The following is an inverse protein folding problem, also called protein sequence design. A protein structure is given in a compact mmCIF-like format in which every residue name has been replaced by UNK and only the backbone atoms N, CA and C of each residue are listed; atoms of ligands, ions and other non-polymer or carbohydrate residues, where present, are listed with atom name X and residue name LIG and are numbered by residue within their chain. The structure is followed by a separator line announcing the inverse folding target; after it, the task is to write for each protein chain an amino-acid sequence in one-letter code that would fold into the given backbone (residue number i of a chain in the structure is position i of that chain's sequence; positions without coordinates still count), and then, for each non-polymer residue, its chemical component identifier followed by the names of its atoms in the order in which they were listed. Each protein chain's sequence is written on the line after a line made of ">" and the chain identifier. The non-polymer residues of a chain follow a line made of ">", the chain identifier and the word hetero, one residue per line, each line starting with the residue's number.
data_IF_569251791702
#
_entry.id   IF_569251791702
#
_cell.length_a   1.000
_cell.length_b   1.000
_cell.length_c   1.000
_cell.angle_alpha   90.00
_cell.angle_beta   90.00
_cell.angle_gamma   90.00
#
_symmetry.space_group_name_H-M   'P 1'
#
loop_
_entity.id
_entity.type
_entity.pdbx_description
1 polymer ?
#
# COMPACT_ATOMS: atom_id res chain seq x y z
N UNK A 1 19.10 80.88 44.04
CA UNK A 1 17.41 81.15 45.19
C UNK A 1 16.85 80.16 44.81
N UNK A 2 15.98 79.28 45.96
CA UNK A 2 15.33 78.30 46.42
C UNK A 2 14.45 78.37 44.77
N UNK A 3 13.10 77.31 44.83
CA UNK A 3 12.61 76.11 45.66
C UNK A 3 12.22 74.60 44.38
N UNK A 4 12.66 74.09 44.96
CA UNK A 4 11.34 72.44 45.14
C UNK A 4 10.60 72.33 43.57
N UNK A 5 10.24 71.12 43.47
CA UNK A 5 10.11 69.42 44.16
C UNK A 5 9.47 68.36 43.14
N UNK A 6 10.06 67.51 44.17
CA UNK A 6 9.57 65.68 43.99
C UNK A 6 9.20 65.12 42.35
N UNK A 7 10.05 63.94 42.30
CA UNK A 7 10.04 62.58 42.20
C UNK A 7 9.26 62.14 41.03
N UNK A 8 8.97 60.95 40.63
CA UNK A 8 10.26 59.97 40.94
C UNK A 8 10.52 58.79 39.85
N UNK A 9 11.67 57.95 39.55
CA UNK A 9 11.60 56.50 39.10
C UNK A 9 13.33 55.95 38.78
N UNK A 10 13.63 54.88 39.38
CA UNK A 10 14.73 53.87 39.40
C UNK A 10 15.05 53.15 38.28
N UNK A 11 16.80 53.34 38.04
CA UNK A 11 17.06 52.34 37.43
C UNK A 11 18.55 52.55 37.44
N UNK A 12 19.31 51.58 38.37
CA UNK A 12 21.07 52.28 38.17
C UNK A 12 21.63 51.28 37.06
N UNK A 13 22.29 51.65 35.87
CA UNK A 13 23.12 50.95 35.40
C UNK A 13 24.53 50.82 36.34
N UNK A 14 25.22 49.85 36.06
CA UNK A 14 26.28 49.64 36.42
C UNK A 14 27.01 48.69 35.60
N UNK A 15 28.20 49.30 34.76
CA UNK A 15 28.70 48.96 33.96
C UNK A 15 29.57 47.60 33.22
N UNK A 16 29.55 47.41 31.94
CA UNK A 16 30.15 46.27 31.43
C UNK A 16 31.65 45.90 31.60
N UNK A 17 31.73 44.62 31.57
CA UNK A 17 33.05 43.66 31.62
C UNK A 17 32.78 42.48 30.88
N UNK A 18 33.61 42.83 29.54
CA UNK A 18 33.11 41.85 28.02
C UNK A 18 34.04 40.46 28.56
N UNK A 19 33.36 39.29 28.75
CA UNK A 19 34.46 38.41 29.11
C UNK A 19 34.61 37.79 27.62
N UNK A 20 35.60 38.05 26.80
CA UNK A 20 35.95 36.77 25.45
C UNK A 20 35.93 35.83 25.83
N UNK A 21 34.99 34.45 26.58
CA UNK A 21 34.84 33.42 26.73
C UNK A 21 35.54 32.95 25.13
N UNK A 22 36.67 32.34 25.18
CA UNK A 22 37.18 31.74 24.28
C UNK A 22 37.06 30.28 23.98
N UNK A 23 36.13 29.76 23.42
CA UNK A 23 35.44 28.43 23.41
C UNK A 23 36.50 27.66 22.93
N UNK A 24 37.78 26.86 24.14
CA UNK A 24 38.36 25.81 23.85
C UNK A 24 37.73 24.89 22.39
N UNK A 25 38.09 24.66 21.64
CA UNK A 25 37.41 23.05 20.67
C UNK A 25 38.43 22.44 21.58
N UNK A 26 37.90 21.25 22.27
CA UNK A 26 38.55 20.13 22.75
C UNK A 26 38.83 19.13 21.46
N UNK A 27 40.41 19.51 20.78
CA UNK A 27 40.93 18.72 19.62
C UNK A 27 40.78 17.05 20.01
N UNK A 28 40.03 16.36 19.34
CA UNK A 28 39.87 14.97 19.36
C UNK A 28 40.38 14.51 18.08
N UNK A 29 41.85 13.72 18.25
CA UNK A 29 41.78 12.91 17.21
C UNK A 29 40.66 11.98 16.42
N UNK A 30 40.47 11.47 17.17
CA UNK A 30 39.40 10.43 17.37
C UNK A 30 38.33 10.65 16.03
N UNK A 31 38.33 12.43 15.71
CA UNK A 31 37.23 12.91 14.80
C UNK A 31 37.91 13.61 13.99
N UNK A 32 39.25 13.22 13.09
CA UNK A 32 39.60 13.76 11.90
C UNK A 32 39.48 12.38 11.03
N UNK A 33 38.96 13.10 10.04
CA UNK A 33 38.64 12.65 8.86
C UNK A 33 39.80 11.23 8.11
N UNK A 34 40.67 11.44 7.92
CA UNK A 34 42.10 10.38 8.00
C UNK A 34 42.03 9.27 8.92
N UNK A 35 41.40 9.92 10.08
CA UNK A 35 41.71 8.45 11.54
C UNK A 35 40.72 7.71 11.15
N UNK A 36 38.89 8.16 10.79
CA UNK A 36 37.84 7.50 10.61
C UNK A 36 38.00 6.80 9.70
N UNK A 37 38.65 7.51 8.98
CA UNK A 37 38.77 6.29 7.36
C UNK A 37 39.99 5.12 7.38
N UNK A 38 40.73 5.15 8.05
CA UNK A 38 41.89 3.98 8.57
C UNK A 38 40.79 3.39 9.45
N UNK A 39 39.89 3.95 10.52
CA UNK A 39 39.43 2.92 11.53
C UNK A 39 37.81 2.36 10.65
N UNK A 40 37.05 2.72 10.01
CA UNK A 40 36.59 2.24 8.79
C UNK A 40 37.36 1.19 7.73
N UNK A 41 38.13 1.02 6.92
CA UNK A 41 38.67 0.63 6.35
C UNK A 41 39.15 -1.41 7.55
N UNK A 42 39.26 -1.08 8.27
CA UNK A 42 39.85 -2.08 9.72
C UNK A 42 38.41 -2.81 9.84
N UNK A 43 37.31 -2.36 9.09
CA UNK A 43 35.91 -3.21 9.80
C UNK A 43 35.61 -3.85 8.09
N UNK A 44 35.49 -5.56 8.40
CA UNK A 44 35.45 -6.14 6.79
C UNK A 44 33.74 -5.81 6.38
N UNK A 45 33.51 -4.68 6.15
CA UNK A 45 31.73 -4.45 6.06
C UNK A 45 32.09 -5.43 4.55
N UNK A 46 33.09 -5.16 3.47
CA UNK A 46 32.14 -5.72 2.36
C UNK A 46 31.75 -7.14 2.53
N UNK A 47 32.78 -7.61 3.26
CA UNK A 47 33.07 -9.08 3.30
C UNK A 47 31.43 -9.66 4.49
N UNK A 48 31.57 -9.05 5.34
CA UNK A 48 30.01 -8.97 5.62
C UNK A 48 29.06 -9.22 5.11
N UNK A 49 29.03 -7.39 4.73
CA UNK A 49 27.59 -7.77 3.54
C UNK A 49 27.15 -8.47 2.28
N UNK A 50 28.14 -9.32 1.96
CA UNK A 50 28.00 -10.40 1.20
C UNK A 50 27.94 -11.73 1.35
N UNK A 51 28.43 -11.82 2.88
CA UNK A 51 27.48 -13.02 3.84
C UNK A 51 26.05 -13.11 4.13
N UNK A 52 25.44 -11.55 3.70
CA UNK A 52 24.12 -10.82 4.02
C UNK A 52 23.12 -10.80 2.91
N UNK A 53 23.55 -10.96 2.03
CA UNK A 53 22.74 -10.67 0.32
C UNK A 53 22.28 -9.38 0.26
N UNK A 54 22.88 -8.16 1.06
CA UNK A 54 22.48 -6.68 0.74
C UNK A 54 22.91 -5.86 -0.60
N UNK A 55 21.84 -5.65 -1.37
CA UNK A 55 22.66 -5.43 -2.93
C UNK A 55 23.29 -3.74 -2.40
N UNK A 56 22.57 -3.17 -1.44
CA UNK A 56 23.11 -1.76 -1.44
C UNK A 56 23.04 -1.03 0.25
N UNK A 57 23.56 -0.55 0.89
CA UNK A 57 23.94 0.47 2.50
C UNK A 57 24.67 1.60 2.44
N UNK A 58 24.12 1.86 3.70
CA UNK A 58 24.38 3.29 4.12
C UNK A 58 25.33 2.76 5.44
N UNK A 59 26.69 4.06 5.54
CA UNK A 59 27.38 3.78 6.82
C UNK A 59 27.22 5.08 7.17
N UNK A 60 26.94 5.35 8.87
CA UNK A 60 26.75 6.37 9.23
C UNK A 60 27.75 6.37 10.71
N UNK A 61 28.76 7.45 10.82
CA UNK A 61 29.22 8.16 12.43
C UNK A 61 28.91 9.13 12.56
N UNK A 62 28.64 8.50 14.36
CA UNK A 62 27.98 9.79 14.64
C UNK A 62 29.11 9.85 16.33
N UNK A 63 29.62 11.26 16.00
CA UNK A 63 30.86 11.22 17.35
C UNK A 63 29.99 11.71 18.41
N UNK A 64 30.70 10.85 19.58
CA UNK A 64 30.54 10.88 20.72
C UNK A 64 29.48 9.60 21.38
N UNK A 65 28.75 9.07 20.11
CA UNK A 65 28.08 7.89 20.45
C UNK A 65 28.20 6.41 21.05
N UNK A 66 28.26 6.18 22.11
CA UNK A 66 28.12 4.98 22.32
C UNK A 66 27.21 4.19 22.58
N UNK A 67 27.36 3.20 21.70
CA UNK A 67 26.83 1.57 21.58
C UNK A 67 26.22 1.10 22.67
N UNK A 68 25.01 1.07 23.18
CA UNK A 68 25.01 0.03 24.64
C UNK A 68 25.19 -1.60 23.95
N UNK A 69 26.11 -1.84 25.05
CA UNK A 69 26.27 -3.60 24.98
C UNK A 69 25.06 -4.67 24.68
N UNK A 70 24.80 -4.97 23.22
CA UNK A 70 23.32 -5.80 23.01
C UNK A 70 23.35 -4.87 21.42
N UNK A 71 23.48 -3.92 21.52
CA UNK A 71 23.01 -2.83 20.80
C UNK A 71 23.59 -3.75 18.89
N UNK A 72 22.65 -4.29 18.22
CA UNK A 72 23.23 -4.47 16.92
C UNK A 72 23.79 -3.51 15.66
N UNK A 73 25.32 -3.65 15.61
CA UNK A 73 25.72 -2.74 15.03
C UNK A 73 25.11 -2.80 13.43
N UNK A 74 24.41 -3.73 13.03
CA UNK A 74 24.12 -3.78 11.85
C UNK A 74 22.48 -3.47 11.74
N UNK A 75 21.67 -3.01 11.67
CA UNK A 75 20.16 -2.73 11.99
C UNK A 75 19.71 -2.96 10.39
N UNK A 76 19.38 -4.01 10.25
CA UNK A 76 18.25 -4.00 8.81
C UNK A 76 16.85 -3.69 8.87
N UNK A 77 16.42 -2.92 9.61
CA UNK A 77 14.92 -2.40 10.91
C UNK A 77 14.42 -0.97 10.16
N UNK A 78 15.86 -0.18 9.50
CA UNK A 78 15.65 1.45 9.44
C UNK A 78 14.63 1.45 8.64
N UNK A 79 13.67 2.07 9.43
CA UNK A 79 12.03 2.52 8.37
C UNK A 79 11.94 3.49 7.77
N UNK A 80 13.22 3.84 6.62
CA UNK A 80 12.96 3.89 5.59
C UNK A 80 13.56 3.15 4.70
N UNK A 81 12.01 1.77 4.16
CA UNK A 81 12.51 1.62 3.17
C UNK A 81 12.56 2.58 1.74
N UNK A 82 13.62 2.13 1.06
CA UNK A 82 14.38 3.33 0.56
C UNK A 82 13.32 3.88 -0.20
N UNK A 83 12.98 5.06 -0.56
CA UNK A 83 11.89 5.55 -1.38
C UNK A 83 12.58 5.91 -2.70
N UNK A 84 11.04 4.91 -3.40
CA UNK A 84 11.89 4.89 -4.88
C UNK A 84 12.29 2.77 -5.58
N UNK A 85 12.40 2.45 -4.48
CA UNK A 85 12.57 0.90 -4.78
C UNK A 85 11.51 -0.21 -4.49
N UNK A 86 11.22 -0.40 -5.66
CA UNK A 86 9.87 -0.97 -6.35
C UNK A 86 9.84 -2.75 -5.61
N UNK A 87 11.02 -3.23 -4.87
CA UNK A 87 11.43 -4.39 -4.30
C UNK A 87 11.05 -4.00 -2.72
N UNK A 88 10.73 -2.73 -2.09
CA UNK A 88 10.51 -2.47 -0.69
C UNK A 88 9.22 -1.55 -0.51
N UNK A 89 8.50 -1.31 -1.76
CA UNK A 89 7.58 -0.07 -1.33
C UNK A 89 6.88 -0.30 -2.92
N UNK A 90 5.62 -0.60 -2.97
CA UNK A 90 5.02 -0.95 -3.83
C UNK A 90 4.54 0.15 -4.60
N UNK A 91 5.05 0.16 -6.04
CA UNK A 91 4.68 1.21 -6.98
C UNK A 91 3.80 1.97 -6.36
N UNK A 92 1.93 1.37 -6.36
CA UNK A 92 1.18 2.12 -5.96
C UNK A 92 1.00 1.50 -4.46
N UNK A 93 1.15 2.81 -3.43
CA UNK A 93 1.14 2.22 -1.96
C UNK A 93 0.51 3.58 -1.37
N UNK A 94 0.41 3.42 -0.08
CA UNK A 94 -0.09 4.36 0.85
C UNK A 94 0.35 4.45 2.47
N UNK A 95 0.45 5.39 3.08
CA UNK A 95 0.56 5.57 4.38
C UNK A 95 0.03 6.63 4.97
N UNK A 96 -0.14 5.98 6.42
CA UNK A 96 -0.95 7.32 7.63
C UNK A 96 0.07 8.48 8.19
N UNK A 97 0.27 9.50 8.09
CA UNK A 97 1.13 10.41 8.85
C UNK A 97 0.30 11.45 9.19
N UNK A 98 0.26 11.74 10.65
CA UNK A 98 0.01 12.67 11.35
C UNK A 98 -1.38 13.32 10.75
N UNK A 99 -2.54 11.95 10.86
CA UNK A 99 -3.88 11.64 11.02
C UNK A 99 -4.19 12.05 9.44
N UNK A 100 -3.10 11.93 8.41
CA UNK A 100 -3.77 11.96 7.00
C UNK A 100 -3.73 10.90 6.40
N UNK A 101 -4.13 10.48 5.13
CA UNK A 101 -4.06 9.44 4.62
C UNK A 101 -2.82 10.18 3.19
N UNK A 102 -1.91 9.18 2.63
CA UNK A 102 -0.65 9.61 1.84
C UNK A 102 -0.99 8.60 1.00
N UNK A 103 -0.63 8.47 -0.50
CA UNK A 103 -0.96 7.68 -1.93
C UNK A 103 0.49 8.10 -2.41
N UNK A 104 1.21 7.43 -3.17
CA UNK A 104 2.29 7.39 -4.03
C UNK A 104 2.01 6.22 -5.56
N UNK A 105 2.54 6.17 -6.38
CA UNK A 105 2.60 5.89 -8.02
C UNK A 105 4.19 5.62 -8.22
N UNK A 106 5.18 6.18 -7.65
CA UNK A 106 6.16 6.01 -8.13
C UNK A 106 7.31 5.20 -6.80
N UNK A 107 6.70 4.12 -6.20
CA UNK A 107 7.40 3.40 -4.80
C UNK A 107 7.81 4.45 -3.97
N UNK A 108 7.30 5.50 -3.61
CA UNK A 108 6.96 6.11 -2.33
C UNK A 108 8.04 7.14 -2.89
N UNK A 109 8.96 7.25 -3.98
CA UNK A 109 9.40 8.90 -4.37
C UNK A 109 8.42 10.25 -3.56
N UNK A 110 7.31 9.78 -3.94
CA UNK A 110 6.18 11.13 -3.79
C UNK A 110 5.30 10.81 -2.86
N UNK A 111 5.05 11.47 -2.20
CA UNK A 111 3.82 11.20 -1.97
C UNK A 111 2.58 12.56 -1.65
N UNK A 112 1.59 12.30 -1.97
CA UNK A 112 0.44 13.04 -2.09
C UNK A 112 -0.41 12.56 -1.06
N UNK A 113 -1.07 13.57 -0.45
CA UNK A 113 -2.08 14.13 0.36
C UNK A 113 -3.44 13.64 -0.44
N UNK A 114 -4.25 12.11 0.18
CA UNK A 114 -5.90 12.36 0.06
C UNK A 114 -6.69 13.41 0.23
N UNK A 115 -6.19 14.26 1.51
CA UNK A 115 -7.43 15.30 1.70
C UNK A 115 -8.18 14.70 2.68
N UNK A 116 -8.27 13.53 2.50
CA UNK A 116 -9.40 12.84 4.02
C UNK A 116 -9.19 13.02 5.45
N UNK A 117 -10.33 13.33 5.80
CA UNK A 117 -10.08 13.90 7.02
C UNK A 117 -9.59 12.35 8.22
N UNK A 118 -9.37 12.85 9.30
CA UNK A 118 -9.26 12.16 10.25
C UNK A 118 -10.70 11.37 10.46
N UNK A 119 -11.72 11.62 10.55
CA UNK A 119 -13.20 11.08 11.13
C UNK A 119 -13.06 9.72 9.57
N UNK A 120 -12.87 10.60 8.45
CA UNK A 120 -13.61 9.65 7.39
C UNK A 120 -12.26 8.49 7.16
N UNK A 121 -10.89 8.96 7.61
CA UNK A 121 -9.85 7.48 7.68
C UNK A 121 -10.26 6.33 8.75
N UNK A 122 -10.72 7.16 10.15
CA UNK A 122 -11.31 6.19 11.35
C UNK A 122 -12.45 5.19 10.88
N UNK A 123 -13.19 6.09 10.50
CA UNK A 123 -14.75 5.51 9.81
C UNK A 123 -14.45 4.40 8.71
N UNK A 124 -13.55 4.49 7.42
CA UNK A 124 -13.20 3.92 6.85
C UNK A 124 -12.58 2.50 7.29
N UNK A 125 -11.61 1.81 8.36
CA UNK A 125 -10.46 1.68 9.25
C UNK A 125 -11.31 0.27 10.01
N UNK A 126 -12.22 1.27 10.54
CA UNK A 126 -13.39 0.57 11.80
C UNK A 126 -14.16 -0.45 11.04
N UNK A 127 -14.85 -0.41 9.76
CA UNK A 127 -15.05 -1.10 8.65
C UNK A 127 -14.24 -2.28 8.55
N UNK A 128 -12.94 -2.09 8.01
CA UNK A 128 -12.21 -2.84 7.78
C UNK A 128 -12.16 -4.08 9.00
N UNK A 129 -11.71 -3.62 9.74
CA UNK A 129 -11.36 -3.94 11.48
C UNK A 129 -9.71 -4.10 11.31
N UNK A 130 -9.04 -3.48 11.23
CA UNK A 130 -7.57 -3.96 11.40
C UNK A 130 -6.47 -3.09 11.44
N UNK A 131 -7.05 -1.78 11.75
CA UNK A 131 -6.49 -0.97 12.45
C UNK A 131 -6.49 0.12 11.32
N UNK A 132 -5.09 0.97 11.15
CA UNK A 132 -4.26 1.79 10.10
C UNK A 132 -4.18 0.80 8.80
N UNK A 133 -4.67 0.29 8.39
CA UNK A 133 -4.36 -1.12 7.12
C UNK A 133 -6.14 -0.84 6.33
N UNK A 134 -5.50 -0.21 5.09
CA UNK A 134 -6.48 -0.39 4.02
C UNK A 134 -6.04 -1.78 3.12
N UNK A 135 -7.10 -2.53 2.55
CA UNK A 135 -7.02 -3.08 1.70
C UNK A 135 -6.21 -3.14 0.34
N UNK A 136 -5.11 -3.69 -0.10
CA UNK A 136 -4.35 -3.63 -1.25
C UNK A 136 -5.11 -2.76 -2.59
N UNK A 137 -6.67 -4.02 -2.52
CA UNK A 137 -7.40 -3.60 -3.66
C UNK A 137 -8.38 -2.21 -3.41
N UNK A 138 -8.52 -1.40 -2.31
CA UNK A 138 -9.30 0.10 -2.17
C UNK A 138 -8.18 0.81 -2.58
N UNK A 139 -7.50 0.71 -3.62
CA UNK A 139 -6.16 1.98 -3.57
C UNK A 139 -5.98 1.61 -5.18
N UNK A 140 -5.78 2.26 -5.62
CA UNK A 140 -5.30 2.49 -7.55
C UNK A 140 -4.68 4.01 -7.84
N UNK A 141 -3.69 3.69 -8.60
CA UNK A 141 -2.98 4.85 -9.90
C UNK A 141 -2.61 4.70 -11.03
N UNK A 142 -2.50 5.38 -11.94
CA UNK A 142 -2.47 4.75 -13.38
C UNK A 142 -1.00 5.27 -13.10
N UNK A 143 0.12 6.03 -12.46
CA UNK A 143 1.78 6.25 -12.82
C UNK A 143 1.22 7.76 -13.60
N UNK A 144 0.01 8.20 -13.86
CA UNK A 144 -0.07 9.13 -14.44
C UNK A 144 -0.92 10.03 -14.23
N UNK A 145 -1.10 10.30 -12.83
CA UNK A 145 -1.99 11.42 -11.59
C UNK A 145 -3.00 11.34 -11.53
N UNK A 146 -3.48 10.21 -11.80
CA UNK A 146 -5.03 9.09 -11.40
C UNK A 146 -4.68 8.49 -10.36
N UNK A 147 -5.56 8.86 -9.09
CA UNK A 147 -5.37 8.34 -7.96
C UNK A 147 -6.56 7.78 -7.23
N UNK A 148 -7.22 6.90 -6.76
CA UNK A 148 -8.30 6.46 -6.65
C UNK A 148 -7.97 5.71 -4.92
N UNK A 149 -8.73 6.31 -4.59
CA UNK A 149 -9.11 5.03 -2.89
C UNK A 149 -10.66 5.43 -2.39
N UNK A 150 -10.97 3.81 -1.04
CA UNK A 150 -12.21 4.10 -1.07
C UNK A 150 -12.15 4.43 0.63
N UNK A 151 -13.27 4.95 1.04
CA UNK A 151 -13.71 5.36 2.61
C UNK A 151 -14.73 5.23 2.92
N UNK A 152 -15.14 5.61 3.77
CA UNK A 152 -16.25 5.91 4.80
C UNK A 152 -16.89 4.41 4.77
N UNK A 153 -18.33 4.35 5.95
CA UNK A 153 -18.98 2.95 6.02
C UNK A 153 -19.23 2.82 4.83
N UNK A 154 -20.70 3.24 4.04
CA UNK A 154 -20.37 3.24 3.01
C UNK A 154 -19.56 3.46 1.89
N UNK A 155 -19.25 2.51 0.57
CA UNK A 155 -18.24 2.81 0.43
C UNK A 155 -18.33 3.73 -0.44
N UNK A 156 -17.56 5.14 -0.58
CA UNK A 156 -17.18 6.38 -1.17
C UNK A 156 -15.75 6.14 -1.78
N UNK A 157 -15.44 6.22 -3.55
CA UNK A 157 -14.80 6.23 -4.09
C UNK A 157 -14.28 7.28 -4.25
N UNK A 158 -12.90 8.46 -3.63
CA UNK A 158 -12.37 9.09 -3.67
C UNK A 158 -11.12 9.35 -4.31
N UNK A 159 -11.83 10.33 -5.55
CA UNK A 159 -10.83 9.83 -7.43
C UNK A 159 -10.79 11.39 -7.57
N UNK A 160 -9.00 10.96 -8.06
CA UNK A 160 -8.42 12.09 -8.35
C UNK A 160 -7.51 11.95 -10.05
N UNK A 161 -7.70 13.16 -10.67
CA UNK A 161 -7.70 13.23 -12.02
C UNK A 161 -6.19 13.87 -12.30
N UNK A 162 -5.54 14.40 -11.36
CA UNK A 162 -4.67 15.74 -11.79
C UNK A 162 -3.37 15.70 -10.31
N UNK A 163 -2.99 14.62 -10.23
CA UNK A 163 -1.78 14.73 -9.17
C UNK A 163 -2.61 14.70 -7.57
N UNK A 164 -4.21 14.83 -7.48
CA UNK A 164 -4.60 14.91 -6.13
C UNK A 164 -4.64 15.92 -5.23
N UNK A 165 -4.36 17.37 -6.94
CA UNK A 165 -4.90 18.63 -6.68
C UNK A 165 -6.44 19.22 -6.58
N UNK A 166 -7.41 17.87 -7.13
CA UNK A 166 -8.88 18.23 -7.00
C UNK A 166 -9.39 16.34 -6.64
N UNK A 167 -9.98 16.38 -6.04
CA UNK A 167 -10.84 15.19 -5.67
C UNK A 167 -12.14 15.15 -5.78
N UNK A 168 -12.88 13.98 -6.69
CA UNK A 168 -14.51 13.76 -6.36
C UNK A 168 -14.66 12.43 -5.78
N UNK A 169 -15.72 12.76 -4.93
CA UNK A 169 -16.39 11.85 -4.14
C UNK A 169 -17.72 10.98 -5.46
N UNK A 170 -16.95 10.02 -5.43
CA UNK A 170 -18.21 8.66 -5.73
C UNK A 170 -18.96 8.08 -4.96
N UNK A 171 -20.60 7.69 -4.38
CA UNK A 171 -20.96 7.02 -3.38
C UNK A 171 -21.59 5.73 -3.71
N UNK A 172 -21.20 4.60 -3.59
CA UNK A 172 -21.61 2.62 -4.21
C UNK A 172 -22.91 3.05 -3.05
N UNK A 173 -23.59 3.46 -2.83
CA UNK A 173 -25.17 3.23 -2.11
C UNK A 173 -26.21 2.40 -2.72
N UNK A 174 -25.55 0.94 -2.35
CA UNK A 174 -25.85 -0.42 -2.58
C UNK A 174 -26.53 -0.60 -1.88
N UNK A 175 -27.85 -2.06 -1.73
CA UNK A 175 -28.35 -2.55 -0.94
C UNK A 175 -27.42 -3.60 -0.32
N UNK A 176 -26.64 -3.04 0.68
CA UNK A 176 -25.49 -4.45 1.12
C UNK A 176 -25.84 -4.60 2.55
N UNK A 177 -26.32 -6.05 2.32
CA UNK A 177 -26.80 -7.08 3.78
C UNK A 177 -26.08 -6.54 5.19
N UNK A 178 -24.25 -6.36 4.86
CA UNK A 178 -23.50 -5.98 6.04
C UNK A 178 -22.14 -4.61 5.37
N UNK A 179 -21.48 -4.49 6.03
CA UNK A 179 -20.72 -3.61 5.47
C UNK A 179 -19.86 -4.04 4.23
N UNK A 180 -19.71 -2.95 3.67
CA UNK A 180 -19.34 -3.81 2.21
C UNK A 180 -17.47 -3.96 2.70
N UNK A 181 -16.31 -4.38 2.78
CA UNK A 181 -15.28 -4.70 3.28
C UNK A 181 -13.93 -5.33 2.12
N UNK A 182 -14.55 -5.62 1.17
CA UNK A 182 -14.23 -6.20 -0.23
C UNK A 182 -14.03 -4.92 -1.23
N UNK A 183 -13.41 -3.82 -1.19
CA UNK A 183 -13.71 -2.57 -2.03
C UNK A 183 -12.18 -2.85 -3.31
N UNK A 184 -12.42 -3.26 -4.32
CA UNK A 184 -11.60 -3.08 -5.46
C UNK A 184 -11.71 -2.03 -6.17
N UNK A 185 -10.82 -1.43 -6.91
CA UNK A 185 -10.76 -0.26 -7.79
C UNK A 185 -9.68 -0.07 -8.97
N UNK A 186 -9.94 -0.27 -10.08
CA UNK A 186 -8.77 -0.52 -11.30
C UNK A 186 -9.18 0.16 -12.06
N UNK A 187 -8.37 0.87 -13.31
CA UNK A 187 -8.88 1.46 -14.50
C UNK A 187 -8.04 0.84 -15.53
N UNK A 188 -8.78 0.07 -16.72
CA UNK A 188 -7.93 0.14 -17.92
C UNK A 188 -7.21 1.06 -19.00
N UNK A 189 -7.63 2.05 -18.89
CA UNK A 189 -7.39 3.32 -19.53
C UNK A 189 -8.21 4.74 -18.69
N UNK A 190 -7.83 5.40 -19.27
CA UNK A 190 -8.74 7.04 -18.36
C UNK A 190 -9.84 7.19 -18.09
N UNK A 191 -10.29 6.20 -19.46
CA UNK A 191 -11.64 6.54 -19.61
C UNK A 191 -12.36 5.06 -19.05
N UNK A 192 -12.19 4.29 -18.94
CA UNK A 192 -12.65 2.57 -18.45
C UNK A 192 -11.82 2.18 -17.84
N UNK A 193 -12.89 2.18 -16.30
CA UNK A 193 -12.65 1.71 -15.07
C UNK A 193 -13.77 0.36 -14.57
N UNK A 194 -13.34 -0.06 -13.53
CA UNK A 194 -14.43 -1.03 -13.14
C UNK A 194 -13.95 -1.25 -11.04
N UNK A 195 -15.31 -0.89 -10.61
CA UNK A 195 -15.03 -1.58 -9.48
C UNK A 195 -15.56 -2.97 -8.48
N UNK A 196 -14.80 -3.49 -7.99
CA UNK A 196 -15.53 -5.31 -7.05
C UNK A 196 -16.02 -4.52 -5.94
N UNK A 197 -16.94 -4.77 -5.42
CA UNK A 197 -17.53 -4.65 -3.98
C UNK A 197 -18.41 -5.55 -3.05
N UNK A 198 -17.81 -6.15 -2.04
CA UNK A 198 -18.35 -7.12 -1.37
C UNK A 198 -18.66 -7.24 -0.04
N UNK A 199 -19.63 -7.79 0.67
CA UNK A 199 -19.72 -7.63 2.24
C UNK A 199 -19.24 -9.32 2.50
N UNK A 200 -18.95 -8.85 3.65
CA UNK A 200 -18.82 -10.37 4.48
C UNK A 200 -20.38 -10.97 4.46
N UNK A 201 -20.18 -12.52 4.90
CA UNK A 201 -21.18 -13.27 4.78
C UNK A 201 -22.17 -13.53 6.56
N UNK A 202 -22.75 -14.09 6.35
CA UNK A 202 -23.67 -14.02 7.12
C UNK A 202 -25.15 -15.37 7.30
N UNK A 203 -25.35 -16.57 7.65
CA UNK A 203 -26.44 -17.13 8.10
C UNK A 203 -27.52 -16.29 7.39
N UNK A 204 -27.65 -15.38 8.37
CA UNK A 204 -29.16 -14.77 9.10
C UNK A 204 -28.96 -13.47 7.60
N UNK A 205 -27.77 -12.72 7.04
CA UNK A 205 -28.07 -11.65 6.41
C UNK A 205 -27.82 -12.44 4.94
N UNK A 206 -27.27 -13.10 4.71
CA UNK A 206 -26.43 -13.73 3.63
C UNK A 206 -25.32 -13.06 3.55
N UNK A 207 -24.32 -13.01 1.92
CA UNK A 207 -23.29 -12.09 1.23
C UNK A 207 -23.62 -11.40 0.06
N UNK A 208 -23.12 -9.88 -0.18
CA UNK A 208 -23.12 -9.38 -1.66
C UNK A 208 -21.95 -9.05 -2.47
N UNK A 209 -22.28 -9.41 -3.51
CA UNK A 209 -21.04 -8.96 -4.33
C UNK A 209 -21.76 -7.99 -5.93
N UNK A 210 -20.82 -6.96 -5.91
CA UNK A 210 -21.30 -6.31 -7.40
C UNK A 210 -20.48 -5.99 -8.36
N UNK A 211 -20.37 -5.77 -9.22
CA UNK A 211 -19.18 -5.30 -10.40
C UNK A 211 -19.78 -3.97 -11.27
N UNK A 212 -18.86 -3.02 -10.72
CA UNK A 212 -19.75 -1.79 -11.42
C UNK A 212 -18.40 -1.28 -12.36
N UNK A 213 -18.80 -0.39 -13.42
CA UNK A 213 -18.15 -0.13 -14.49
C UNK A 213 -18.38 2.10 -14.67
N UNK A 214 -17.32 2.53 -15.31
CA UNK A 214 -17.54 3.10 -15.53
C UNK A 214 -16.71 3.38 -17.03
N UNK A 215 -17.05 4.10 -18.26
CA UNK A 215 -16.60 4.42 -19.15
C UNK A 215 -16.14 6.43 -19.93
N UNK A 216 -16.40 7.22 -18.42
CA UNK A 216 -16.30 8.28 -18.69
C UNK A 216 -15.38 9.04 -17.63
N UNK A 217 -14.04 8.05 -17.32
CA UNK A 217 -13.44 8.11 -16.95
C UNK A 217 -13.68 8.52 -15.26
N UNK A 218 -14.94 7.81 -14.54
CA UNK A 218 -15.26 7.46 -13.15
C UNK A 218 -16.16 8.74 -12.95
N UNK A 219 -16.94 9.69 -14.02
CA UNK A 219 -17.71 10.70 -14.10
C UNK A 219 -19.38 9.91 -13.86
N UNK A 220 -19.28 9.10 -14.10
CA UNK A 220 -21.13 8.00 -13.83
C UNK A 220 -20.20 6.41 -13.95
N UNK A 221 -21.19 5.72 -12.63
CA UNK A 221 -20.92 4.59 -12.85
C UNK A 221 -22.52 3.58 -12.81
N UNK A 222 -22.10 2.41 -12.96
CA UNK A 222 -22.92 1.27 -13.18
C UNK A 222 -22.61 0.31 -12.83
N UNK A 223 -23.63 0.03 -11.51
CA UNK A 223 -23.36 -1.78 -11.22
C UNK A 223 -24.46 -2.58 -11.18
N UNK A 224 -24.13 -3.54 -10.83
CA UNK A 224 -24.68 -5.21 -11.49
C UNK A 224 -24.53 -6.08 -10.25
N UNK A 225 -25.52 -6.64 -9.66
CA UNK A 225 -25.21 -7.58 -8.60
C UNK A 225 -24.83 -8.65 -9.08
N UNK A 226 -24.18 -9.79 -8.51
CA UNK A 226 -23.65 -10.81 -9.09
C UNK A 226 -24.45 -11.81 -7.99
N UNK A 227 -24.77 -12.82 -8.16
CA UNK A 227 -25.27 -14.08 -7.67
C UNK A 227 -24.35 -14.95 -7.10
N UNK A 228 -23.79 -14.42 -6.00
CA UNK A 228 -22.83 -15.80 -5.29
C UNK A 228 -23.74 -16.95 -4.32
N UNK A 229 -23.66 -17.83 -4.88
CA UNK A 229 -24.16 -19.25 -4.08
C UNK A 229 -23.07 -19.18 -2.65
N UNK A 230 -23.43 -19.89 -1.70
CA UNK A 230 -22.88 -20.84 -0.54
C UNK A 230 -21.86 -20.04 0.15
N UNK A 231 -21.80 -18.90 0.18
CA UNK A 231 -21.67 -17.52 1.29
C UNK A 231 -19.95 -17.28 1.05
N UNK A 232 -19.49 -17.86 -0.51
CA UNK A 232 -18.70 -17.05 -0.87
C UNK A 232 -18.36 -15.79 -0.78
N UNK A 233 -17.36 -14.98 -0.78
CA UNK A 233 -16.37 -13.68 -0.13
C UNK A 233 -15.78 -12.94 -1.23
N UNK A 234 -16.00 -11.98 -1.70
CA UNK A 234 -15.08 -11.47 -3.12
C UNK A 234 -13.78 -11.15 -2.72
N UNK A 235 -12.72 -11.53 -3.00
CA UNK A 235 -11.75 -11.43 -2.44
C UNK A 235 -10.10 -10.99 -3.71
N UNK A 236 -10.78 -10.85 -5.11
CA UNK A 236 -10.23 -10.23 -6.56
C UNK A 236 -10.95 -10.26 -7.28
N UNK A 237 -10.81 -9.37 -8.32
CA UNK A 237 -11.09 -8.80 -9.65
C UNK A 237 -10.29 -8.32 -10.46
N UNK A 238 -9.73 -8.99 -11.77
CA UNK A 238 -8.84 -8.33 -12.87
C UNK A 238 -10.08 -8.34 -13.79
N UNK A 239 -9.59 -7.29 -14.47
CA UNK A 239 -9.97 -7.40 -16.25
C UNK A 239 -8.59 -7.29 -17.04
N UNK A 240 -9.11 -8.30 -17.81
CA UNK A 240 -7.68 -8.03 -19.19
C UNK A 240 -8.37 -7.09 -19.97
N UNK A 241 -9.55 -6.92 -20.07
CA UNK A 241 -10.45 -5.96 -20.82
C UNK A 241 -11.68 -5.48 -20.74
N UNK A 242 -12.41 -4.94 -21.19
CA UNK A 242 -13.81 -4.34 -20.96
C UNK A 242 -14.78 -5.51 -21.10
N UNK A 243 -14.19 -6.48 -21.53
CA UNK A 243 -15.31 -7.67 -21.84
C UNK A 243 -14.76 -8.97 -20.68
N UNK A 244 -13.64 -9.42 -20.50
CA UNK A 244 -12.92 -10.33 -20.62
C UNK A 244 -12.30 -10.09 -18.84
N UNK A 245 -12.96 -10.92 -17.74
CA UNK A 245 -12.19 -10.69 -16.32
C UNK A 245 -11.95 -11.75 -15.49
N UNK A 246 -11.40 -11.69 -14.40
CA UNK A 246 -11.98 -13.32 -13.54
C UNK A 246 -12.12 -12.40 -12.15
N UNK A 247 -12.67 -12.98 -11.34
CA UNK A 247 -12.91 -12.76 -10.55
C UNK A 247 -12.40 -13.81 -9.08
N UNK A 248 -12.12 -13.71 -7.89
CA UNK A 248 -11.86 -14.77 -6.97
C UNK A 248 -12.51 -14.69 -6.20
N UNK A 249 -13.00 -15.93 -5.56
CA UNK A 249 -13.80 -15.47 -4.09
C UNK A 249 -13.40 -16.88 -2.84
N UNK A 250 -13.39 -16.45 -1.97
CA UNK A 250 -13.13 -17.40 -0.44
C UNK A 250 -14.28 -17.87 -0.13
N UNK A 251 -14.10 -18.58 0.73
CA UNK A 251 -14.97 -19.40 1.70
C UNK A 251 -15.15 -18.84 3.02
N UNK A 252 -16.19 -18.35 3.81
CA UNK A 252 -15.78 -17.69 4.96
C UNK A 252 -15.17 -18.44 5.85
N UNK A 253 -14.81 -19.64 5.64
CA UNK A 253 -14.30 -20.47 6.35
C UNK A 253 -12.86 -20.12 6.61
N UNK A 254 -12.11 -20.35 5.58
CA UNK A 254 -10.87 -20.31 5.01
C UNK A 254 -10.23 -21.65 4.82
N UNK A 255 -11.74 -22.88 4.64
CA UNK A 255 -11.13 -24.36 4.58
C UNK A 255 -10.60 -25.06 3.20
N UNK A 256 -10.61 -23.67 2.28
CA UNK A 256 -9.80 -24.07 0.96
C UNK A 256 -8.42 -23.42 0.92
N UNK A 257 -7.49 -23.94 0.54
CA UNK A 257 -5.72 -23.35 0.55
C UNK A 257 -6.27 -22.49 -1.22
N UNK A 258 -6.94 -22.71 -1.95
CA UNK A 258 -7.47 -22.54 -3.11
C UNK A 258 -8.83 -21.49 -3.28
N UNK A 259 -8.48 -20.82 -3.76
CA UNK A 259 -9.59 -19.41 -4.13
C UNK A 259 -10.66 -19.85 -4.94
N UNK A 260 -11.69 -20.11 -4.95
CA UNK A 260 -12.82 -20.39 -6.03
C UNK A 260 -12.53 -19.33 -7.16
N UNK A 261 -12.40 -19.74 -8.46
CA UNK A 261 -11.84 -18.82 -9.57
C UNK A 261 -12.95 -18.77 -10.84
N UNK A 262 -13.68 -17.38 -11.15
CA UNK A 262 -14.60 -17.00 -11.77
C UNK A 262 -14.19 -16.33 -13.11
N UNK A 263 -14.69 -16.67 -14.04
CA UNK A 263 -14.42 -15.58 -15.30
C UNK A 263 -15.76 -15.36 -15.96
N UNK A 264 -15.55 -13.79 -16.54
CA UNK A 264 -16.38 -13.61 -17.62
C UNK A 264 -16.31 -12.87 -19.13
N UNK A 265 -16.90 -13.16 -19.80
CA UNK A 265 -16.57 -12.68 -21.12
C UNK A 265 -17.77 -11.61 -21.33
N UNK A 266 -18.31 -10.81 -20.47
CA UNK A 266 -19.66 -9.96 -20.45
C UNK A 266 -19.31 -8.89 -19.83
N UNK A 267 -18.50 -8.16 -19.42
CA UNK A 267 -18.15 -7.10 -18.36
C UNK A 267 -18.66 -7.41 -17.31
N UNK A 268 -18.78 -8.52 -16.48
CA UNK A 268 -18.88 -9.17 -15.69
C UNK A 268 -20.79 -9.04 -15.20
N UNK A 269 -21.19 -9.42 -16.36
CA UNK A 269 -22.64 -9.44 -16.36
C UNK A 269 -22.53 -10.86 -15.58
N UNK A 270 -22.16 -11.96 -16.13
CA UNK A 270 -21.95 -13.01 -15.48
C UNK A 270 -20.63 -13.90 -15.10
N UNK A 271 -20.92 -14.63 -14.68
CA UNK A 271 -19.62 -15.69 -13.72
C UNK A 271 -19.60 -16.49 -14.15
N UNK A 272 -18.86 -17.59 -14.64
CA UNK A 272 -18.62 -18.63 -14.69
C UNK A 272 -17.72 -18.97 -13.62
N UNK A 273 -17.56 -20.45 -12.94
CA UNK A 273 -16.93 -20.80 -12.32
C UNK A 273 -15.49 -21.84 -13.53
N UNK A 274 -14.36 -21.76 -12.56
CA UNK A 274 -13.55 -22.36 -13.60
C UNK A 274 -12.62 -23.31 -12.61
N UNK A 275 -12.06 -24.38 -12.53
CA UNK A 275 -11.29 -24.91 -12.27
C UNK A 275 -9.68 -24.64 -12.69
N UNK A 276 -8.52 -24.32 -11.74
CA UNK A 276 -7.31 -23.90 -12.21
C UNK A 276 -6.35 -25.30 -12.06
N UNK A 277 -5.54 -25.28 -12.42
CA UNK A 277 -4.42 -26.74 -12.33
C UNK A 277 -3.72 -26.50 -11.11
N UNK A 278 -3.80 -26.61 -9.60
CA UNK A 278 -3.46 -26.41 -8.47
C UNK A 278 -2.85 -27.53 -8.33
N UNK A 279 -3.07 -28.49 -8.79
CA UNK A 279 -1.98 -29.86 -8.51
C UNK A 279 -0.38 -29.78 -9.04
N UNK A 280 -0.59 -28.61 -10.27
CA UNK A 280 0.87 -28.29 -10.82
C UNK A 280 1.68 -27.04 -10.15
N UNK A 281 0.75 -26.50 -8.90
CA UNK A 281 1.91 -25.79 -8.38
C UNK A 281 2.55 -26.43 -7.06
N UNK A 282 3.68 -26.27 -6.80
CA UNK A 282 4.72 -26.67 -5.81
C UNK A 282 4.37 -26.73 -4.46
N UNK A 283 4.80 -27.79 -3.64
CA UNK A 283 3.97 -28.10 -2.51
C UNK A 283 4.41 -26.96 -1.54
N UNK A 284 5.58 -26.28 -2.22
CA UNK A 284 5.70 -24.68 -0.54
C UNK A 284 4.49 -24.00 -0.74
N UNK A 285 4.46 -23.81 -1.60
CA UNK A 285 2.92 -22.63 -1.79
C UNK A 285 1.63 -23.45 -1.03
N UNK A 286 1.21 -23.03 -0.13
CA UNK A 286 0.40 -23.85 0.88
C UNK A 286 -1.20 -23.10 0.13
N UNK A 287 -1.32 -22.07 0.28
CA UNK A 287 -2.38 -21.03 -0.47
C UNK A 287 -2.12 -19.95 -1.05
N UNK A 288 -3.29 -19.72 -2.35
CA UNK A 288 -3.74 -18.47 -2.65
C UNK A 288 -5.00 -18.08 -2.48
N UNK A 289 -5.32 -16.57 -2.80
CA UNK A 289 -6.74 -16.14 -1.85
C UNK A 289 -7.19 -15.12 -2.99
N UNK A 290 -6.13 -14.20 -4.02
CA UNK A 290 -7.13 -13.73 -4.75
C UNK A 290 -6.21 -13.36 -6.03
N UNK A 291 -6.95 -13.13 -7.51
CA UNK A 291 -6.77 -12.58 -8.64
C UNK A 291 -5.79 -11.33 -8.17
N UNK A 292 -4.81 -11.00 -8.63
CA UNK A 292 -4.14 -9.74 -8.67
C UNK A 292 -4.16 -8.83 -9.44
N UNK A 293 -3.68 -9.34 -11.16
CA UNK A 293 -3.53 -9.10 -12.15
C UNK A 293 -4.23 -9.87 -13.55
N UNK A 294 -4.45 -9.98 -14.41
CA UNK A 294 -4.68 -10.11 -15.74
C UNK A 294 -4.68 -9.23 -16.90
N UNK A 295 -3.79 -9.78 -17.58
CA UNK A 295 -3.54 -8.90 -18.72
C UNK A 295 -3.98 -9.99 -20.52
N UNK A 296 -3.89 -9.56 -21.03
CA UNK A 296 -4.11 -9.99 -22.57
C UNK A 296 -3.20 -9.66 -23.91
N UNK A 297 -2.31 -10.33 -23.61
CA UNK A 297 -0.93 -9.80 -24.73
C UNK A 297 -0.33 -11.34 -25.70
N UNK A 298 -0.01 -10.51 -27.18
CA UNK A 298 0.03 -12.22 -28.17
C UNK A 298 -0.48 -12.84 -28.32
N UNK A 299 -2.22 -12.75 -27.92
CA UNK A 299 -3.14 -14.25 -28.08
C UNK A 299 -3.03 -14.95 -26.80
N UNK A 300 -2.33 -14.78 -25.59
CA UNK A 300 -2.30 -15.37 -24.62
C UNK A 300 -2.47 -14.47 -23.48
N UNK A 301 -3.35 -14.47 -22.31
CA UNK A 301 -4.09 -14.66 -21.09
C UNK A 301 -2.77 -15.18 -20.16
N UNK A 302 -1.75 -13.59 -19.25
CA UNK A 302 -1.49 -13.61 -18.45
C UNK A 302 -2.00 -13.46 -16.88
N UNK A 303 -2.08 -14.37 -16.02
CA UNK A 303 -2.73 -14.26 -15.03
C UNK A 303 -1.92 -14.45 -13.77
N UNK A 304 -1.87 -13.17 -12.66
CA UNK A 304 -1.13 -13.65 -11.55
C UNK A 304 -2.15 -13.68 -10.25
N UNK A 305 -1.96 -14.98 -9.68
CA UNK A 305 -2.82 -14.84 -8.60
C UNK A 305 -1.39 -14.49 -7.10
N UNK A 306 -2.28 -14.34 -5.76
CA UNK A 306 -1.70 -14.16 -4.69
C UNK A 306 -2.06 -14.33 -3.83
N UNK A 307 -1.71 -14.19 -1.97
CA UNK A 307 -1.81 -14.17 -0.52
C UNK A 307 -2.55 -13.31 -0.45
N UNK A 308 -2.58 -11.95 -1.18
CA UNK A 308 -3.18 -10.80 -0.75
C UNK A 308 -2.80 -10.28 0.56
N UNK A 309 -3.21 -9.97 1.68
CA UNK A 309 -2.53 -9.34 3.07
C UNK A 309 -2.29 -10.52 3.72
N UNK A 310 -2.47 -11.95 3.72
CA UNK A 310 -2.27 -13.07 4.05
C UNK A 310 -0.40 -13.71 4.21
N UNK A 311 -0.21 -13.14 2.90
CA UNK A 311 1.26 -13.20 2.66
C UNK A 311 1.78 -12.31 1.47
N UNK A 312 3.23 -12.51 1.08
CA UNK A 312 3.39 -12.32 0.13
C UNK A 312 3.82 -13.03 -1.30
N UNK A 313 3.77 -14.22 -1.42
CA UNK A 313 3.68 -14.89 -2.44
C UNK A 313 2.71 -14.96 -3.73
N UNK A 314 3.67 -15.16 -4.68
CA UNK A 314 2.49 -14.92 -6.24
C UNK A 314 2.60 -16.11 -6.89
N UNK A 315 1.70 -16.10 -7.69
CA UNK A 315 1.59 -17.67 -9.09
C UNK A 315 1.37 -17.01 -10.09
N UNK A 316 2.03 -17.49 -10.94
CA UNK A 316 1.54 -17.30 -12.51
C UNK A 316 1.20 -18.04 -13.12
N UNK A 317 0.60 -17.72 -14.05
CA UNK A 317 -0.28 -18.81 -14.96
C UNK A 317 -0.37 -17.96 -16.59
N UNK A 318 -0.62 -19.26 -17.53
CA UNK A 318 -1.03 -18.64 -18.70
C UNK A 318 -1.57 -19.29 -19.44
N UNK A 319 -2.83 -18.80 -20.22
CA UNK A 319 -3.60 -19.44 -21.24
C UNK A 319 -4.43 -19.07 -22.14
N UNK A 320 -4.72 -19.77 -23.12
CA UNK A 320 -5.00 -19.43 -24.49
C UNK A 320 -6.69 -18.86 -24.67
N UNK A 321 -7.42 -18.82 -23.45
CA UNK A 321 -9.12 -18.54 -23.29
C UNK A 321 -9.30 -18.67 -21.73
N UNK A 322 -9.67 -17.32 -21.34
CA UNK A 322 -10.29 -17.45 -19.81
C UNK A 322 -10.58 -19.10 -19.36
N UNK A 323 -11.36 -19.63 -19.91
CA UNK A 323 -12.61 -20.50 -19.78
C UNK A 323 -11.76 -21.77 -20.44
N UNK A 324 -10.62 -22.28 -20.70
CA UNK A 324 -10.11 -23.11 -21.00
C UNK A 324 -9.25 -23.09 -20.04
N UNK A 325 -7.80 -24.43 -20.37
CA UNK A 325 -6.64 -24.85 -19.64
C UNK A 325 -5.72 -23.84 -19.58
N UNK A 326 -5.42 -23.66 -18.25
CA UNK A 326 -4.23 -22.57 -17.76
C UNK A 326 -3.40 -23.69 -17.24
N UNK A 327 -1.87 -22.85 -17.55
CA UNK A 327 -0.33 -23.67 -17.27
C UNK A 327 -0.08 -22.64 -16.46
N UNK A 328 0.17 -23.60 -14.99
CA UNK A 328 1.25 -22.57 -13.95
C UNK A 328 2.60 -22.54 -14.64
N UNK A 329 3.16 -21.29 -14.59
CA UNK A 329 4.21 -20.78 -15.33
C UNK A 329 5.31 -20.92 -13.66
N UNK A 330 5.17 -19.90 -12.78
CA UNK A 330 6.10 -19.71 -11.59
C UNK A 330 5.44 -19.39 -10.59
N UNK A 331 6.12 -19.78 -9.30
CA UNK A 331 6.10 -18.64 -8.24
C UNK A 331 6.97 -17.86 -7.58
N UNK A 332 6.59 -16.83 -6.96
CA UNK A 332 8.05 -15.66 -6.80
C UNK A 332 7.20 -15.10 -5.22
N UNK A 333 8.21 -14.32 -4.68
CA UNK A 333 8.26 -13.59 -3.99
C UNK A 333 7.50 -12.02 -4.42
N UNK A 334 6.52 -11.22 -3.99
CA UNK A 334 5.86 -10.23 -4.81
C UNK A 334 6.30 -9.52 -3.31
N UNK A 335 6.18 -8.14 -3.83
CA UNK A 335 6.13 -6.88 -2.91
C UNK A 335 4.54 -6.17 -2.39
N UNK A 336 4.61 -6.05 -1.15
CA UNK A 336 3.64 -5.71 -0.58
C UNK A 336 3.41 -4.86 0.09
N UNK A 337 2.52 -4.23 0.67
CA UNK A 337 2.64 -2.83 1.59
C UNK A 337 3.23 -3.13 3.02
N UNK A 338 4.34 -2.30 3.01
CA UNK A 338 5.36 -1.84 4.09
C UNK A 338 4.13 -1.13 4.86
N UNK A 339 3.85 -2.11 6.53
CA UNK A 339 3.44 -0.54 7.80
C UNK A 339 4.72 0.37 8.06
N UNK A 340 4.04 0.96 7.70
CA UNK A 340 5.24 2.67 8.07
C UNK A 340 5.11 3.11 9.69
#
# INVERSE_FOLDING_TARGET
>A
MCHSKNTPWSGSRKSKQTSKRITKTQYDPNAEVDYLDSQMKRIPFIAQMKALDFERYKVQYRQDGRLEAGMPVIEGRDQEALPGNSETVMQTDYKFLQDGLFLTDDSGETWISSGLTKEQIESTTEVYGKGNLLPENSIYSDGNGMFAVFWGEVPVLHLSKDDGKTWEDIEFAENYPRFCKSRIVRFLDPENGYVGLGTDWSMGTGGATFVGWTHDGGTTWKTTSIPVEGGLILSGLAFADMQNGMLTMDSQFGDNSWPRVFVTNDAGNQFREIEMPWETIPEDMTFLNKVDSLTYENGVYHLTLGQGEYGNMKADFTGVSLDGEWTFEKSYIGTIHTRW
#
